data_IF_657181350555
#
_entry.id   IF_657181350555
#
_cell.length_a   1.000
_cell.length_b   1.000
_cell.length_c   1.000
_cell.angle_alpha   90.00
_cell.angle_beta   90.00
_cell.angle_gamma   90.00
#
_symmetry.space_group_name_H-M   'P 1'
#
loop_
_entity.id
_entity.type
_entity.pdbx_description
1 polymer ?
#
# COMPACT_ATOMS: atom_id res chain seq x y z
N UNK A 1 -11.46 -0.80 3.63
CA UNK A 1 -10.73 -0.60 3.05
C UNK A 1 -9.63 -1.47 2.52
N UNK A 2 -9.33 -2.40 2.83
CA UNK A 2 -8.05 -3.51 2.88
C UNK A 2 -8.44 -4.24 1.61
N UNK A 3 -10.14 -4.72 1.26
CA UNK A 3 -10.87 -4.98 0.41
C UNK A 3 -10.41 -4.16 -0.91
N UNK A 4 -10.76 -2.66 -1.03
CA UNK A 4 -10.63 -1.86 -2.02
C UNK A 4 -8.73 -1.84 -2.35
N UNK A 5 -8.12 -1.77 -1.42
CA UNK A 5 -6.43 -1.93 -1.83
C UNK A 5 -6.37 -3.03 -2.45
N UNK A 6 -7.15 -4.72 -2.32
CA UNK A 6 -6.98 -5.76 -3.02
C UNK A 6 -7.17 -6.10 -4.41
N UNK A 7 -8.04 -4.62 -4.93
CA UNK A 7 -8.97 -5.01 -6.05
C UNK A 7 -8.08 -3.88 -7.00
N UNK A 8 -7.42 -2.73 -6.70
CA UNK A 8 -6.93 -1.99 -6.99
C UNK A 8 -4.99 -2.02 -7.31
N UNK A 9 -4.66 -2.34 -6.53
CA UNK A 9 -2.88 -2.86 -5.79
C UNK A 9 -2.61 -4.37 -6.90
N UNK A 10 -3.48 -5.12 -6.96
CA UNK A 10 -2.98 -5.84 -8.07
C UNK A 10 -3.13 -5.47 -9.42
N UNK A 11 -3.46 -4.60 -10.09
CA UNK A 11 -3.28 -4.48 -11.06
C UNK A 11 -2.15 -3.26 -11.59
N UNK A 12 -1.36 -3.02 -10.85
CA UNK A 12 0.32 -2.57 -10.85
C UNK A 12 0.89 -3.55 -11.14
N UNK A 13 0.59 -4.94 -10.19
CA UNK A 13 0.89 -6.09 -10.58
C UNK A 13 0.99 -6.90 -11.84
N UNK A 14 -0.26 -6.79 -12.80
CA UNK A 14 -0.60 -6.80 -13.84
C UNK A 14 0.07 -6.52 -15.22
N UNK A 15 0.01 -4.79 -14.80
CA UNK A 15 0.85 -4.31 -15.88
C UNK A 15 2.26 -4.88 -15.90
N UNK A 16 3.11 -5.20 -14.23
CA UNK A 16 4.41 -5.62 -14.12
C UNK A 16 4.78 -6.82 -14.91
N UNK A 17 3.55 -7.67 -14.61
CA UNK A 17 4.14 -9.36 -15.22
C UNK A 17 3.62 -8.72 -16.98
N UNK A 18 2.88 -7.83 -17.56
CA UNK A 18 2.51 -7.52 -18.92
C UNK A 18 3.75 -7.03 -19.36
N UNK A 19 4.48 -5.85 -18.74
CA UNK A 19 5.80 -5.39 -19.11
C UNK A 19 6.89 -6.67 -19.27
N UNK A 20 6.94 -7.52 -17.98
CA UNK A 20 7.98 -8.67 -18.13
C UNK A 20 7.60 -9.29 -19.18
N UNK A 21 6.42 -9.79 -19.68
CA UNK A 21 6.25 -10.61 -20.88
C UNK A 21 6.70 -10.27 -22.10
N UNK A 22 7.08 -8.70 -22.47
CA UNK A 22 7.32 -7.97 -23.49
C UNK A 22 8.87 -7.40 -23.37
N UNK A 23 9.36 -7.73 -22.24
CA UNK A 23 10.69 -7.77 -21.92
C UNK A 23 12.01 -8.95 -22.62
N UNK A 24 10.89 -9.81 -23.27
CA UNK A 24 11.75 -10.76 -23.67
C UNK A 24 11.82 -10.71 -25.51
N UNK A 25 11.28 -9.72 -25.79
CA UNK A 25 11.22 -9.30 -27.09
C UNK A 25 12.71 -8.80 -27.75
N UNK A 26 13.25 -9.38 -28.75
CA UNK A 26 14.60 -8.54 -29.40
C UNK A 26 14.81 -6.82 -29.33
N UNK A 27 13.41 -6.20 -29.63
CA UNK A 27 13.43 -4.76 -28.78
C UNK A 27 12.61 -4.60 -28.15
N UNK A 28 12.62 -3.95 -27.32
CA UNK A 28 11.77 -3.83 -26.33
C UNK A 28 10.68 -2.15 -27.02
N UNK A 29 9.32 -2.58 -26.80
CA UNK A 29 8.12 -2.34 -27.06
C UNK A 29 8.37 -0.41 -26.71
N UNK A 30 9.31 0.05 -26.02
CA UNK A 30 8.64 1.06 -25.11
C UNK A 30 10.12 1.90 -25.84
N UNK A 31 11.24 1.34 -26.52
CA UNK A 31 12.57 1.81 -26.85
C UNK A 31 12.78 2.96 -27.49
N UNK A 32 11.69 3.00 -28.84
CA UNK A 32 11.68 4.01 -29.68
C UNK A 32 11.06 5.29 -29.89
N UNK A 33 9.99 5.11 -28.17
CA UNK A 33 9.43 6.09 -28.22
C UNK A 33 8.66 6.85 -27.36
N UNK A 34 8.35 7.88 -26.13
CA UNK A 34 7.32 7.53 -25.18
C UNK A 34 5.28 7.22 -25.72
N UNK A 35 4.91 7.56 -27.41
CA UNK A 35 4.00 7.08 -27.85
C UNK A 35 3.73 5.81 -28.04
N UNK A 36 4.77 5.10 -28.34
CA UNK A 36 4.48 3.40 -28.02
C UNK A 36 4.30 2.90 -26.66
N UNK A 37 5.12 3.31 -25.48
CA UNK A 37 4.50 3.01 -24.07
C UNK A 37 3.00 3.20 -24.38
N UNK A 38 2.15 4.45 -24.28
CA UNK A 38 0.77 4.52 -24.71
C UNK A 38 0.29 3.88 -25.31
N UNK A 39 0.85 3.17 -26.58
CA UNK A 39 0.13 2.14 -27.17
C UNK A 39 0.12 0.69 -26.29
N UNK A 40 1.34 0.16 -25.35
CA UNK A 40 1.46 -0.89 -25.23
C UNK A 40 0.24 -1.03 -23.88
N UNK A 41 -0.19 0.30 -23.06
CA UNK A 41 -0.88 0.29 -22.45
C UNK A 41 -2.65 0.62 -23.13
N UNK A 42 -2.19 1.17 -24.10
CA UNK A 42 -3.77 1.53 -24.89
C UNK A 42 -4.39 2.90 -23.96
N UNK A 43 -3.68 3.48 -23.47
CA UNK A 43 -4.56 4.74 -22.66
C UNK A 43 -5.41 5.73 -23.16
N UNK A 44 -6.17 5.81 -22.88
CA UNK A 44 -7.38 6.28 -23.31
C UNK A 44 -6.84 8.52 -22.90
N UNK A 45 -7.46 8.95 -23.75
CA UNK A 45 -7.01 10.33 -24.10
C UNK A 45 -8.15 11.28 -23.03
N UNK A 46 -9.24 10.79 -22.60
CA UNK A 46 -10.40 11.21 -21.73
C UNK A 46 -11.02 10.08 -20.80
N UNK A 47 -11.43 10.79 -19.84
CA UNK A 47 -11.71 9.74 -18.54
C UNK A 47 -13.37 9.30 -19.12
N UNK A 48 -14.05 10.12 -19.64
CA UNK A 48 -15.40 9.23 -19.92
C UNK A 48 -15.51 8.30 -21.40
N UNK A 49 -14.38 7.90 -21.86
CA UNK A 49 -13.58 6.94 -22.55
C UNK A 49 -12.67 5.88 -22.40
N UNK A 50 -13.89 4.83 -21.53
CA UNK A 50 -12.79 3.73 -20.94
C UNK A 50 -12.73 3.02 -22.04
N UNK A 51 -13.31 2.67 -22.96
CA UNK A 51 -13.01 1.89 -24.29
C UNK A 51 -13.27 0.35 -23.38
N UNK A 52 -12.56 -0.86 -24.72
CA UNK A 52 -12.92 -2.48 -24.46
C UNK A 52 -12.12 -2.57 -23.63
N UNK A 53 -12.33 -3.76 -22.73
CA UNK A 53 -11.51 -4.21 -22.07
C UNK A 53 -10.01 -5.56 -22.80
N UNK A 54 -8.87 -4.86 -22.61
CA UNK A 54 -7.70 -5.69 -22.93
C UNK A 54 -7.18 -6.92 -22.77
N UNK A 55 -7.43 -7.77 -23.63
CA UNK A 55 -7.42 -8.86 -23.05
C UNK A 55 -6.22 -9.32 -22.58
N UNK A 56 -5.17 -9.35 -23.05
CA UNK A 56 -3.73 -9.48 -22.57
C UNK A 56 -3.56 -9.29 -21.48
N UNK A 57 -4.18 -8.22 -21.21
CA UNK A 57 -4.04 -7.20 -19.50
C UNK A 57 -4.59 -8.43 -18.57
N UNK A 58 -6.05 -8.81 -19.29
CA UNK A 58 -7.25 -9.56 -18.27
C UNK A 58 -5.87 -10.68 -18.04
N UNK A 59 -5.59 -11.46 -19.11
CA UNK A 59 -4.22 -12.57 -18.95
C UNK A 59 -3.86 -12.65 -17.99
N UNK A 60 -3.40 -11.11 -17.36
CA UNK A 60 -2.02 -11.12 -16.43
C UNK A 60 -2.43 -10.50 -15.29
N UNK A 61 -3.66 -10.24 -15.27
CA UNK A 61 -4.59 -9.86 -13.77
C UNK A 61 -5.38 -11.23 -13.42
N UNK A 62 -5.82 -12.42 -14.68
CA UNK A 62 -6.09 -13.57 -13.89
C UNK A 62 -4.49 -14.41 -13.77
N UNK A 63 -3.24 -14.22 -14.47
CA UNK A 63 -1.95 -14.85 -13.94
C UNK A 63 -1.94 -14.40 -12.33
N UNK A 64 -2.04 -13.19 -12.15
CA UNK A 64 -1.49 -12.59 -10.84
C UNK A 64 -2.47 -13.23 -9.65
N UNK A 65 -3.73 -13.04 -9.77
CA UNK A 65 -4.61 -13.35 -8.77
C UNK A 65 -4.71 -14.93 -8.55
N UNK A 66 -3.84 -15.84 -9.68
CA UNK A 66 -3.96 -17.29 -9.85
C UNK A 66 -2.86 -17.30 -8.83
N UNK A 67 -1.56 -16.76 -8.83
CA UNK A 67 -0.23 -16.87 -8.19
C UNK A 67 -0.95 -16.75 -6.95
N UNK A 68 -1.60 -15.41 -6.23
CA UNK A 68 -1.88 -14.66 -5.01
C UNK A 68 -3.05 -15.66 -4.25
N UNK A 69 -3.58 -16.31 -4.82
CA UNK A 69 -4.60 -17.54 -4.31
C UNK A 69 -4.08 -18.60 -3.93
N UNK A 70 -2.78 -19.28 -4.76
CA UNK A 70 -1.98 -20.21 -4.29
C UNK A 70 -1.25 -20.28 -2.96
N UNK A 71 -0.62 -19.01 -3.09
CA UNK A 71 0.34 -18.63 -2.23
C UNK A 71 -0.52 -18.63 -0.63
N UNK A 72 -1.81 -17.71 -0.65
CA UNK A 72 -2.06 -17.71 0.43
C UNK A 72 -3.08 -18.52 0.38
N UNK A 73 -3.36 -19.59 -0.15
CA UNK A 73 -4.33 -20.63 0.42
C UNK A 73 -4.76 -21.44 1.72
N UNK A 74 -3.07 -21.74 1.99
CA UNK A 74 -3.12 -22.32 3.72
C UNK A 74 -2.74 -21.34 4.87
N UNK A 75 -2.84 -19.74 4.21
CA UNK A 75 -2.90 -18.94 5.64
C UNK A 75 -1.06 -18.98 5.48
N UNK A 76 -0.91 -18.26 6.23
CA UNK A 76 0.51 -18.03 6.73
C UNK A 76 1.66 -19.16 6.71
N UNK A 77 0.87 -20.47 6.57
CA UNK A 77 2.14 -21.83 6.85
C UNK A 77 2.48 -22.02 5.14
N UNK A 78 1.28 -21.35 4.58
CA UNK A 78 2.05 -21.34 2.89
C UNK A 78 2.52 -19.68 2.38
N UNK A 79 2.20 -18.72 3.11
CA UNK A 79 2.38 -17.54 2.92
C UNK A 79 4.03 -17.36 2.98
N UNK A 80 4.39 -17.75 4.29
CA UNK A 80 5.73 -17.74 5.55
C UNK A 80 6.63 -18.22 4.32
N UNK A 81 5.94 -19.63 3.69
CA UNK A 81 7.43 -20.40 2.98
C UNK A 81 7.67 -19.19 1.81
N UNK A 82 6.80 -18.45 0.72
CA UNK A 82 7.01 -18.12 -0.51
C UNK A 82 8.02 -16.37 0.04
N UNK A 83 7.17 -15.83 1.31
CA UNK A 83 8.11 -14.92 1.48
C UNK A 83 9.22 -14.83 1.19
N UNK A 84 10.33 -16.23 1.77
CA UNK A 84 11.78 -16.29 1.90
C UNK A 84 11.66 -15.85 0.46
N UNK A 85 11.30 -16.25 -0.53
CA UNK A 85 11.54 -15.98 -2.05
C UNK A 85 11.02 -14.50 -2.51
N UNK A 86 10.02 -14.12 -2.32
CA UNK A 86 9.35 -12.81 -2.48
C UNK A 86 10.06 -11.69 -1.76
N UNK A 87 10.21 -11.72 -0.68
CA UNK A 87 10.84 -10.67 0.21
C UNK A 87 12.61 -10.26 0.01
N UNK A 88 12.94 -11.52 -0.25
CA UNK A 88 14.65 -11.28 0.17
C UNK A 88 14.83 -11.11 -1.63
N UNK A 89 14.56 -11.51 -3.06
CA UNK A 89 14.98 -11.18 -4.20
C UNK A 89 14.82 -9.29 -4.46
N UNK A 90 14.12 -9.07 -4.04
CA UNK A 90 14.07 -7.77 -4.26
C UNK A 90 15.29 -6.81 -3.93
N UNK A 91 15.67 -7.01 -2.46
CA UNK A 91 17.05 -6.76 -1.71
C UNK A 91 18.17 -7.25 -2.76
N UNK A 92 18.15 -8.29 -3.32
CA UNK A 92 19.25 -8.41 -4.31
C UNK A 92 19.38 -7.74 -5.37
N UNK A 93 18.02 -8.03 -6.34
CA UNK A 93 17.46 -6.81 -7.22
C UNK A 93 18.66 -5.39 -6.80
N UNK A 94 17.97 -5.07 -6.12
CA UNK A 94 18.05 -3.58 -5.36
C UNK A 94 19.48 -3.18 -5.25
N UNK A 95 20.23 -4.10 -4.98
CA UNK A 95 21.32 -4.00 -4.82
C UNK A 95 22.49 -4.24 -6.46
N UNK A 96 21.54 -4.87 -7.34
CA UNK A 96 22.19 -5.29 -8.86
C UNK A 96 21.68 -4.17 -9.47
N UNK A 97 20.80 -3.47 -9.45
CA UNK A 97 20.28 -1.98 -9.91
C UNK A 97 21.04 -1.03 -9.45
N UNK A 98 21.53 -1.00 -8.27
CA UNK A 98 22.26 0.25 -7.59
C UNK A 98 23.37 0.47 -7.97
N UNK A 99 24.55 -1.12 -8.00
CA UNK A 99 25.78 -0.82 -8.52
C UNK A 99 25.72 -0.39 -9.82
N UNK A 100 24.79 -1.01 -10.77
CA UNK A 100 24.78 -0.94 -12.29
C UNK A 100 23.81 0.57 -12.35
N UNK A 101 23.20 1.26 -12.12
CA UNK A 101 22.63 2.97 -11.49
C UNK A 101 24.29 3.63 -11.25
N UNK A 102 24.83 3.38 -10.19
CA UNK A 102 26.27 4.37 -9.89
C UNK A 102 26.99 3.77 -10.66
N UNK A 103 27.03 3.18 -12.22
CA UNK A 103 28.16 3.00 -12.87
C UNK A 103 27.77 3.34 -14.13
N UNK A 104 26.23 3.98 -14.09
CA UNK A 104 26.10 4.89 -15.41
C UNK A 104 26.41 6.52 -15.30
N UNK A 105 26.92 6.77 -16.85
CA UNK A 105 26.86 8.16 -16.96
C UNK A 105 25.69 9.34 -16.38
N UNK A 106 26.24 10.17 -16.20
CA UNK A 106 24.59 10.91 -14.98
C UNK A 106 24.04 10.47 -13.92
N UNK A 107 24.80 9.25 -13.25
CA UNK A 107 24.41 9.20 -12.08
C UNK A 107 24.22 10.16 -11.03
N UNK A 108 25.61 10.48 -10.89
CA UNK A 108 26.31 11.98 -10.00
C UNK A 108 24.94 13.32 -10.26
N UNK A 109 24.23 13.64 -11.13
CA UNK A 109 23.12 14.40 -11.17
C UNK A 109 21.69 14.30 -10.42
N UNK A 110 21.50 12.82 -11.22
CA UNK A 110 20.58 11.92 -10.17
C UNK A 110 20.91 12.11 -8.80
N UNK A 111 21.88 11.80 -7.92
CA UNK A 111 22.11 11.78 -6.52
C UNK A 111 22.04 13.04 -5.81
N UNK A 112 22.49 14.02 -6.71
CA UNK A 112 22.43 15.53 -6.23
C UNK A 112 21.17 15.84 -6.08
N UNK A 113 20.14 15.70 -6.97
CA UNK A 113 18.65 16.08 -7.26
C UNK A 113 18.52 15.61 -6.24
N UNK A 114 18.57 14.14 -5.83
CA UNK A 114 17.58 13.54 -4.84
C UNK A 114 18.31 14.06 -3.48
N UNK A 115 19.14 14.21 -2.77
CA UNK A 115 19.90 14.37 -1.50
C UNK A 115 20.20 16.00 -1.66
N UNK A 116 20.62 16.55 -2.92
CA UNK A 116 20.92 18.26 -2.13
C UNK A 116 19.49 19.36 -1.51
N UNK A 117 20.00 19.34 -0.28
CA UNK A 117 19.17 19.80 0.95
C UNK A 117 18.25 21.62 0.23
N UNK A 118 17.22 21.40 0.30
CA UNK A 118 16.78 22.89 0.24
C UNK A 118 15.80 22.98 1.27
N UNK A 119 16.36 23.65 2.44
CA UNK A 119 15.80 24.18 3.66
C UNK A 119 14.73 25.16 3.82
N UNK A 120 14.34 25.54 2.64
CA UNK A 120 13.35 26.58 2.80
C UNK A 120 12.26 25.54 2.23
N UNK A 121 12.28 24.57 2.01
CA UNK A 121 10.88 23.45 1.74
C UNK A 121 10.82 23.55 3.08
N UNK A 122 11.32 23.42 4.21
CA UNK A 122 11.09 22.94 5.71
C UNK A 122 9.65 24.03 6.01
N UNK A 123 9.73 25.03 5.55
CA UNK A 123 8.83 25.99 5.59
C UNK A 123 6.95 25.38 5.16
N UNK A 124 7.27 24.65 3.89
CA UNK A 124 5.81 24.47 3.53
C UNK A 124 5.28 23.56 4.14
N UNK A 125 3.98 23.26 4.40
CA UNK A 125 3.72 22.57 5.44
C UNK A 125 3.19 21.33 4.45
N UNK A 126 2.97 21.66 3.06
CA UNK A 126 2.77 20.13 2.31
C UNK A 126 3.87 19.05 2.88
N UNK A 127 5.36 19.71 2.67
CA UNK A 127 6.42 18.78 3.11
C UNK A 127 6.14 18.04 4.20
N UNK A 128 5.46 18.49 4.86
CA UNK A 128 5.23 17.61 6.33
C UNK A 128 4.00 17.08 5.70
N UNK A 129 3.14 17.53 5.85
CA UNK A 129 1.95 16.11 4.68
C UNK A 129 2.01 15.46 4.30
N UNK A 130 2.99 15.74 3.52
CA UNK A 130 3.50 14.64 2.24
C UNK A 130 4.43 13.66 3.00
N UNK A 131 5.33 13.55 4.26
CA UNK A 131 6.23 13.26 4.81
C UNK A 131 5.25 12.38 5.75
N UNK A 132 4.20 12.78 6.49
CA UNK A 132 3.13 12.16 7.54
C UNK A 132 2.69 11.19 6.53
N UNK A 133 1.82 11.46 5.73
CA UNK A 133 1.04 10.37 4.69
C UNK A 133 1.89 9.11 3.85
N UNK A 134 3.07 9.74 3.69
CA UNK A 134 4.32 8.72 3.27
C UNK A 134 4.24 7.69 4.88
N UNK A 135 4.60 8.37 5.84
CA UNK A 135 4.96 7.19 6.84
C UNK A 135 3.68 6.31 6.89
N UNK A 136 2.70 6.72 6.69
CA UNK A 136 1.23 5.97 7.33
C UNK A 136 1.38 4.52 6.46
N UNK A 137 1.84 5.17 4.88
CA UNK A 137 0.74 4.73 3.71
C UNK A 137 2.20 3.17 3.72
N UNK A 138 3.47 4.19 3.67
CA UNK A 138 4.71 2.64 3.44
C UNK A 138 4.42 1.54 4.33
N UNK A 139 4.30 2.06 6.09
CA UNK A 139 4.05 1.09 6.41
C UNK A 139 2.57 0.16 6.85
N UNK A 140 1.60 0.76 5.75
CA UNK A 140 0.60 0.27 6.00
C UNK A 140 -0.31 0.46 7.33
N UNK A 141 -0.27 0.81 7.98
CA UNK A 141 -0.58 0.95 9.56
C UNK A 141 -2.09 1.51 9.48
N UNK A 142 -2.81 1.17 10.60
CA UNK A 142 -4.06 1.28 10.46
C UNK A 142 -5.17 0.07 9.65
N UNK A 143 -4.79 -0.23 8.27
CA UNK A 143 -5.18 -1.05 7.54
C UNK A 143 -5.64 -2.22 8.34
N UNK A 144 -5.39 -3.05 9.50
CA UNK A 144 -5.46 -4.16 10.25
C UNK A 144 -4.52 -5.83 9.94
N UNK A 145 -3.75 -5.04 8.67
CA UNK A 145 -2.27 -6.14 8.02
C UNK A 145 -1.44 -6.37 9.58
N UNK A 146 -1.04 -5.45 10.22
CA UNK A 146 0.05 -6.31 11.30
C UNK A 146 -0.50 -6.67 12.35
N UNK A 147 -2.29 -6.15 12.77
CA UNK A 147 -2.18 -6.80 13.51
C UNK A 147 -2.89 -8.13 13.77
N UNK A 148 -3.46 -8.48 12.05
CA UNK A 148 -3.69 -9.74 11.81
C UNK A 148 -2.24 -10.34 11.61
N UNK A 149 -1.27 -10.15 11.50
CA UNK A 149 0.04 -10.59 11.35
C UNK A 149 0.84 -11.16 12.80
N UNK A 150 0.67 -9.97 13.63
CA UNK A 150 0.80 -10.12 15.40
C UNK A 150 -0.32 -11.09 15.73
N UNK A 151 -1.65 -11.35 15.38
CA UNK A 151 -2.12 -12.77 15.78
C UNK A 151 -1.50 -13.85 15.80
N UNK A 152 -1.09 -13.99 14.79
CA UNK A 152 0.19 -15.39 14.34
C UNK A 152 1.32 -15.54 15.12
N UNK A 153 1.70 -14.45 16.17
CA UNK A 153 3.00 -14.51 16.82
C UNK A 153 2.86 -15.13 17.80
N UNK A 154 3.73 -15.97 18.66
CA UNK A 154 3.65 -16.50 19.86
C UNK A 154 3.80 -14.68 21.17
N UNK A 155 3.00 -15.39 21.99
CA UNK A 155 2.06 -14.32 22.97
C UNK A 155 3.85 -14.01 23.70
N UNK A 156 4.45 -14.60 23.92
CA UNK A 156 6.13 -13.97 24.62
C UNK A 156 6.75 -13.30 23.84
N UNK A 157 6.49 -13.55 22.09
CA UNK A 157 7.46 -13.08 21.32
C UNK A 157 7.79 -11.33 21.56
N UNK A 158 8.98 -10.88 21.12
CA UNK A 158 9.43 -9.36 21.62
C UNK A 158 8.81 -8.71 19.98
N UNK A 159 7.94 -8.45 20.64
CA UNK A 159 7.31 -7.13 19.21
C UNK A 159 7.90 -5.77 19.26
N UNK A 160 8.21 -5.28 20.50
CA UNK A 160 8.72 -3.88 20.52
C UNK A 160 9.78 -4.27 19.97
N UNK A 161 11.04 -5.12 19.75
CA UNK A 161 12.13 -5.06 19.13
C UNK A 161 11.59 -5.36 17.30
N UNK A 162 10.69 -6.43 17.40
CA UNK A 162 10.31 -6.41 15.86
C UNK A 162 9.60 -5.27 15.49
N UNK A 163 9.31 -4.64 15.82
CA UNK A 163 8.62 -3.23 15.37
C UNK A 163 9.78 -2.07 15.17
N UNK A 164 10.82 -1.75 15.97
CA UNK A 164 11.65 -1.84 16.05
C UNK A 164 12.48 -1.46 14.57
N UNK A 165 13.29 -2.79 14.22
CA UNK A 165 13.38 -3.33 13.14
C UNK A 165 13.07 -3.48 11.98
N UNK A 166 11.13 -3.47 12.16
CA UNK A 166 10.52 -3.29 11.21
C UNK A 166 10.43 -1.90 10.47
N UNK A 167 10.68 -1.11 11.19
CA UNK A 167 10.78 0.43 11.19
C UNK A 167 12.39 1.08 10.07
N UNK A 168 13.53 0.47 10.90
CA UNK A 168 14.30 0.39 9.90
C UNK A 168 14.11 -0.03 8.96
N UNK A 169 14.15 -0.77 9.07
CA UNK A 169 14.51 -2.41 7.25
C UNK A 169 13.55 -1.45 6.21
N UNK A 170 12.11 -1.26 6.59
CA UNK A 170 11.40 -0.26 5.38
C UNK A 170 12.05 1.16 5.24
N UNK A 171 12.65 1.66 6.34
CA UNK A 171 12.89 2.95 5.73
C UNK A 171 14.21 3.37 5.19
N UNK A 172 15.12 2.15 5.33
CA UNK A 172 16.21 2.10 4.70
C UNK A 172 16.42 1.25 3.66
N UNK A 173 15.20 0.62 3.24
CA UNK A 173 15.08 0.20 2.02
C UNK A 173 14.56 1.25 0.56
N UNK A 174 13.40 1.92 1.65
CA UNK A 174 13.21 3.45 0.58
C UNK A 174 14.31 4.23 0.78
N UNK A 175 15.14 4.40 1.55
CA UNK A 175 16.01 5.48 0.93
C UNK A 175 17.29 4.76 -0.22
N UNK A 176 17.36 3.43 0.27
CA UNK A 176 18.45 2.42 -1.01
C UNK A 176 17.63 2.80 -2.41
N UNK A 177 16.39 2.36 -2.14
CA UNK A 177 15.92 2.47 -3.52
C UNK A 177 15.23 3.52 -4.46
N UNK A 178 15.65 4.93 -3.07
CA UNK A 178 16.25 6.59 -3.73
C UNK A 178 17.11 6.50 -4.71
N UNK A 179 18.42 5.58 -4.12
CA UNK A 179 19.90 5.81 -5.00
C UNK A 179 19.47 5.08 -6.60
N UNK A 180 18.95 3.82 -5.82
CA UNK A 180 18.78 3.29 -7.54
C UNK A 180 17.75 3.64 -8.61
N UNK A 181 17.00 4.92 -7.86
CA UNK A 181 16.17 4.95 -9.09
C UNK A 181 16.68 6.51 -9.65
N UNK A 182 17.15 7.42 -9.02
CA UNK A 182 17.43 8.29 -9.36
C UNK A 182 18.68 8.67 -10.13
N UNK A 183 20.07 7.64 -9.73
CA UNK A 183 20.86 7.33 -10.38
C UNK A 183 20.88 7.06 -12.04
N UNK A 184 19.08 6.36 -11.91
CA UNK A 184 19.60 5.81 -13.33
C UNK A 184 18.58 6.96 -14.11
N UNK A 185 17.51 7.78 -13.43
CA UNK A 185 16.94 8.65 -13.84
C UNK A 185 17.90 10.21 -14.24
N UNK A 186 19.21 9.65 -13.77
CA UNK A 186 20.35 11.11 -13.89
C UNK A 186 20.78 10.39 -15.33
N UNK A 187 21.45 9.72 -15.43
CA UNK A 187 21.31 8.41 -16.79
C UNK A 187 20.93 8.83 -18.05
N UNK A 188 19.20 9.31 -17.51
CA UNK A 188 18.31 9.23 -18.47
C UNK A 188 18.54 10.69 -18.70
N UNK A 189 18.76 11.46 -17.58
CA UNK A 189 18.33 12.91 -18.12
C UNK A 189 20.02 13.40 -18.68
N UNK A 190 20.92 12.89 -18.40
CA UNK A 190 22.45 12.86 -19.19
C UNK A 190 22.15 12.98 -20.68
N UNK A 191 21.60 11.36 -20.80
CA UNK A 191 21.25 10.69 -22.04
C UNK A 191 20.74 11.83 -22.97
N UNK A 192 19.29 12.57 -22.90
CA UNK A 192 18.49 13.10 -23.49
C UNK A 192 18.76 14.92 -23.18
N UNK A 193 19.72 15.33 -22.83
CA UNK A 193 20.28 16.53 -22.18
C UNK A 193 19.16 17.29 -21.72
N UNK A 194 18.25 16.78 -20.82
CA UNK A 194 17.41 17.00 -20.62
C UNK A 194 17.23 17.69 -18.83
N UNK A 195 16.52 18.33 -18.42
CA UNK A 195 16.63 18.67 -16.54
C UNK A 195 16.44 17.46 -15.92
N UNK A 196 16.48 17.17 -14.63
CA UNK A 196 16.27 15.89 -14.11
C UNK A 196 15.08 16.13 -14.00
N UNK A 197 14.34 16.80 -13.45
CA UNK A 197 12.95 17.45 -12.85
C UNK A 197 12.02 17.07 -13.99
N UNK A 198 12.51 16.70 -15.50
CA UNK A 198 11.71 16.54 -16.21
C UNK A 198 11.18 15.20 -16.64
N UNK A 199 12.14 14.11 -16.35
CA UNK A 199 12.37 12.95 -16.41
C UNK A 199 11.59 12.11 -15.15
N UNK A 200 12.19 13.24 -13.85
CA UNK A 200 10.94 12.63 -12.18
C UNK A 200 9.70 11.97 -12.33
N UNK A 201 9.31 12.16 -12.66
CA UNK A 201 7.91 11.31 -13.18
C UNK A 201 7.44 10.45 -11.36
N UNK A 202 5.97 10.64 -11.19
CA UNK A 202 5.39 10.45 -9.69
C UNK A 202 4.80 9.12 -9.88
N UNK A 203 4.24 8.26 -9.06
CA UNK A 203 3.32 6.92 -9.10
C UNK A 203 3.80 6.04 -10.51
N UNK A 204 2.67 5.55 -10.91
CA UNK A 204 2.95 4.26 -11.72
C UNK A 204 3.65 4.97 -13.32
N UNK A 205 3.64 6.47 -13.05
CA UNK A 205 4.62 6.87 -14.46
C UNK A 205 5.33 6.98 -14.00
N UNK A 206 6.34 6.83 -13.13
CA UNK A 206 7.86 6.62 -12.62
C UNK A 206 8.03 4.95 -12.98
N UNK A 207 7.51 3.97 -12.65
CA UNK A 207 8.01 2.80 -12.90
C UNK A 207 7.43 2.34 -14.48
N UNK A 208 6.28 2.89 -14.82
CA UNK A 208 5.86 2.45 -16.30
C UNK A 208 5.87 2.75 -17.77
N UNK A 209 6.88 4.22 -17.36
CA UNK A 209 7.09 5.12 -18.29
C UNK A 209 8.36 5.66 -18.45
N UNK A 210 8.94 6.55 -17.30
CA UNK A 210 9.91 6.92 -16.96
C UNK A 210 11.50 5.83 -16.88
N UNK A 211 11.37 4.77 -16.07
CA UNK A 211 12.21 4.13 -15.91
C UNK A 211 12.48 2.79 -16.93
N UNK A 212 11.62 2.31 -17.91
CA UNK A 212 11.95 1.65 -18.84
C UNK A 212 12.39 2.13 -19.78
N UNK A 213 12.03 3.61 -19.98
CA UNK A 213 12.74 4.51 -21.47
C UNK A 213 14.11 4.88 -20.84
N UNK A 214 14.21 4.56 -19.20
CA UNK A 214 16.21 4.98 -19.21
C UNK A 214 16.06 3.36 -19.21
N UNK A 215 16.09 2.55 -18.94
CA UNK A 215 16.31 1.18 -18.96
C UNK A 215 16.68 0.74 -20.39
N UNK A 216 16.00 1.32 -21.39
CA UNK A 216 16.16 0.85 -22.93
C UNK A 216 17.28 1.78 -23.42
N UNK A 217 17.58 2.85 -23.07
CA UNK A 217 19.01 3.46 -23.53
C UNK A 217 20.51 2.85 -22.92
N UNK A 218 20.00 1.49 -22.42
CA UNK A 218 21.15 0.91 -21.63
C UNK A 218 21.50 0.05 -22.64
N UNK A 219 22.97 -0.74 -22.32
CA UNK A 219 23.45 -1.82 -23.12
C UNK A 219 22.95 -2.90 -22.65
N UNK A 220 22.28 -3.90 -22.90
CA UNK A 220 21.51 -5.03 -22.80
C UNK A 220 20.33 -5.04 -21.99
N UNK A 221 19.05 -4.62 -22.53
CA UNK A 221 18.23 -3.11 -22.00
C UNK A 221 17.00 -4.11 -21.56
N UNK A 222 16.86 -5.60 -22.30
CA UNK A 222 16.33 -6.34 -21.94
C UNK A 222 16.50 -7.26 -20.18
N UNK A 223 17.88 -7.60 -20.16
CA UNK A 223 18.52 -7.76 -18.57
C UNK A 223 17.94 -6.76 -17.63
N UNK A 224 18.10 -5.30 -17.82
CA UNK A 224 17.42 -4.63 -16.86
C UNK A 224 15.91 -4.62 -16.82
N UNK A 225 15.23 -4.63 -17.58
CA UNK A 225 13.87 -4.71 -18.00
C UNK A 225 13.16 -5.54 -17.11
N UNK A 226 13.66 -7.16 -17.18
CA UNK A 226 13.42 -8.37 -16.62
C UNK A 226 13.63 -8.43 -14.92
N UNK A 227 14.85 -7.66 -14.49
CA UNK A 227 15.08 -7.37 -13.63
C UNK A 227 14.22 -6.44 -12.77
N UNK A 228 13.88 -5.13 -13.19
CA UNK A 228 13.19 -4.26 -12.67
C UNK A 228 11.71 -4.85 -12.28
N UNK A 229 11.08 -5.27 -13.10
CA UNK A 229 9.40 -5.92 -13.46
C UNK A 229 9.59 -7.12 -12.49
N UNK A 230 10.47 -7.71 -12.32
CA UNK A 230 10.23 -8.98 -11.86
C UNK A 230 10.90 -8.22 -10.13
N UNK A 231 10.86 -7.51 -10.26
CA UNK A 231 11.25 -7.12 -8.74
C UNK A 231 9.96 -6.27 -8.11
N UNK A 232 9.37 -5.56 -9.48
CA UNK A 232 8.08 -5.05 -8.93
C UNK A 232 6.86 -6.18 -8.54
N UNK A 233 7.36 -7.18 -9.17
CA UNK A 233 6.01 -8.52 -9.19
C UNK A 233 6.12 -8.66 -7.55
N UNK A 234 7.59 -9.07 -7.16
CA UNK A 234 7.97 -9.82 -6.23
C UNK A 234 7.66 -8.94 -5.08
N UNK A 235 8.14 -7.04 -5.03
CA UNK A 235 7.53 -6.71 -3.72
C UNK A 235 6.30 -6.45 -4.04
N UNK A 236 5.29 -6.45 -5.30
CA UNK A 236 3.98 -6.34 -4.46
C UNK A 236 3.47 -7.57 -4.56
N UNK A 237 3.69 -8.65 -4.83
CA UNK A 237 3.26 -9.80 -4.31
C UNK A 237 2.92 -10.17 -2.50
N UNK A 238 4.17 -9.51 -1.79
CA UNK A 238 3.99 -9.58 -0.55
C UNK A 238 2.85 -8.74 -0.24
N UNK A 239 2.71 -7.66 -0.50
CA UNK A 239 1.73 -6.61 -0.23
C UNK A 239 0.61 -7.16 -0.33
N UNK A 240 0.60 -7.76 -1.43
CA UNK A 240 -1.21 -8.09 -1.89
C UNK A 240 -1.30 -9.65 -0.99
N UNK A 241 -0.45 -10.63 -0.50
CA UNK A 241 -0.54 -11.57 0.09
C UNK A 241 -0.41 -11.26 1.63
N UNK A 242 -0.39 -10.45 2.19
CA UNK A 242 -0.45 -9.37 3.46
C UNK A 242 -1.81 -9.16 4.03
N UNK A 243 -2.64 -8.19 2.33
CA UNK A 243 -3.49 -8.07 2.33
C UNK A 243 -5.04 -9.02 2.32
N UNK A 244 -4.49 -9.82 1.95
CA UNK A 244 -5.85 -11.00 1.48
C UNK A 244 -5.57 -11.75 2.95
N UNK A 245 -4.21 -12.07 3.67
CA UNK A 245 -4.11 -12.99 4.87
C UNK A 245 -4.51 -11.85 5.64
N UNK A 246 -5.11 -10.73 5.75
CA UNK A 246 -5.44 -9.51 7.07
C UNK A 246 -7.31 -9.72 6.83
N UNK A 247 -7.84 -9.63 5.40
CA UNK A 247 -9.20 -9.74 5.40
C UNK A 247 -9.50 -11.46 5.90
N UNK A 248 -9.06 -12.54 5.70
CA UNK A 248 -9.29 -13.67 5.63
C UNK A 248 -9.12 -13.67 6.93
N UNK A 249 -8.22 -13.99 7.90
CA UNK A 249 -8.22 -13.69 9.25
C UNK A 249 -9.30 -13.35 10.09
N UNK A 250 -9.50 -11.45 9.49
CA UNK A 250 -10.63 -11.32 9.98
C UNK A 250 -12.02 -11.82 9.86
N UNK A 251 -12.19 -11.99 9.13
CA UNK A 251 -13.59 -12.97 8.96
C UNK A 251 -13.27 -14.37 9.22
N UNK A 252 -12.50 -15.16 9.55
CA UNK A 252 -12.04 -16.47 9.92
C UNK A 252 -12.42 -16.08 11.67
N UNK A 253 -12.11 -15.41 11.89
CA UNK A 253 -11.89 -14.98 13.51
C UNK A 253 -13.83 -14.83 13.87
N UNK A 254 -14.44 -13.88 13.29
CA UNK A 254 -15.75 -13.36 13.34
C UNK A 254 -16.43 -14.55 13.14
N UNK A 255 -16.08 -15.29 12.25
CA UNK A 255 -17.59 -16.72 11.71
C UNK A 255 -16.29 -18.14 11.85
N UNK A 256 -15.65 -18.39 13.08
CA UNK A 256 -14.89 -19.67 13.20
C UNK A 256 -15.53 -20.94 12.65
N UNK A 257 -16.68 -21.12 13.60
CA UNK A 257 -17.56 -22.74 13.12
C UNK A 257 -18.01 -23.07 11.71
N UNK A 258 -17.88 -21.46 11.20
CA UNK A 258 -18.14 -21.64 9.54
C UNK A 258 -16.88 -22.04 8.68
N UNK A 259 -16.25 -21.12 9.10
CA UNK A 259 -15.15 -21.08 8.11
C UNK A 259 -13.82 -21.82 8.29
N UNK A 260 -13.89 -22.27 9.62
CA UNK A 260 -12.52 -23.13 9.63
C UNK A 260 -12.79 -24.80 9.67
N UNK A 261 -13.80 -25.37 8.78
CA UNK A 261 -14.37 -25.97 8.40
C UNK A 261 -14.22 -26.62 7.29
N UNK A 262 -13.38 -27.71 6.69
CA UNK A 262 -12.92 -28.27 5.72
C UNK A 262 -12.11 -27.60 4.91
N UNK A 263 -12.61 -27.42 3.49
CA UNK A 263 -11.80 -26.31 2.78
C UNK A 263 -12.46 -25.13 2.44
N UNK A 264 -13.15 -24.59 3.30
CA UNK A 264 -14.47 -23.53 3.17
C UNK A 264 -13.22 -22.21 3.21
N UNK A 265 -12.71 -22.32 3.99
CA UNK A 265 -11.38 -21.04 4.15
C UNK A 265 -10.77 -20.81 2.40
N UNK A 266 -10.62 -21.98 1.61
CA UNK A 266 -9.38 -21.39 0.22
C UNK A 266 -11.21 -21.61 -0.44
N UNK A 267 -12.40 -21.64 -0.31
CA UNK A 267 -13.33 -21.19 -1.08
C UNK A 267 -13.54 -19.82 -0.97
N UNK A 268 -13.79 -19.29 0.69
CA UNK A 268 -13.82 -18.06 0.62
C UNK A 268 -12.80 -17.39 -0.20
N UNK A 269 -11.25 -17.75 0.20
CA UNK A 269 -10.76 -16.56 -0.69
C UNK A 269 -10.80 -16.28 -2.06
N UNK A 270 -11.04 -17.90 -2.69
CA UNK A 270 -11.14 -18.27 -4.11
C UNK A 270 -12.51 -16.97 -4.54
N UNK A 271 -13.39 -17.15 -3.76
CA UNK A 271 -14.59 -16.41 -4.30
C UNK A 271 -14.23 -14.93 -3.85
N UNK A 272 -13.59 -14.60 -2.59
CA UNK A 272 -12.82 -13.05 -2.87
C UNK A 272 -11.94 -12.68 -3.85
N UNK A 273 -10.77 -13.69 -4.75
CA UNK A 273 -9.91 -13.31 -5.29
C UNK A 273 -10.98 -12.93 -6.78
N UNK A 274 -12.20 -14.20 -7.32
CA UNK A 274 -12.78 -13.76 -8.49
C UNK A 274 -13.72 -12.50 -8.21
N UNK A 275 -14.31 -12.00 -7.03
CA UNK A 275 -14.91 -11.06 -6.96
C UNK A 275 -14.11 -9.75 -7.38
N UNK A 276 -12.56 -9.81 -6.13
CA UNK A 276 -11.62 -8.65 -6.48
C UNK A 276 -11.69 -8.89 -8.20
N UNK A 277 -11.32 -9.70 -9.08
CA UNK A 277 -10.69 -9.90 -10.25
C UNK A 277 -12.04 -9.08 -11.11
N UNK A 278 -13.13 -9.37 -10.79
CA UNK A 278 -14.34 -9.12 -11.37
C UNK A 278 -14.46 -7.74 -11.74
N UNK A 279 -14.29 -6.80 -10.56
CA UNK A 279 -14.31 -5.44 -10.34
C UNK A 279 -12.81 -4.74 -10.84
N UNK A 280 -12.12 -5.69 -10.89
CA UNK A 280 -10.62 -5.00 -11.35
C UNK A 280 -10.69 -4.95 -13.20
N UNK A 281 -10.87 -5.83 -13.15
CA UNK A 281 -11.61 -5.73 -15.07
C UNK A 281 -11.80 -4.26 -15.53
N UNK A 282 -12.35 -3.35 -14.57
CA UNK A 282 -12.71 -1.80 -15.61
C UNK A 282 -11.53 -1.27 -15.04
N UNK A 283 -10.41 -1.25 -14.31
CA UNK A 283 -8.98 -0.81 -14.08
C UNK A 283 -8.45 -1.36 -15.22
N UNK A 284 -8.49 -2.59 -16.28
CA UNK A 284 -7.94 -2.87 -17.58
C UNK A 284 -8.47 -2.70 -18.75
N UNK A 285 -9.09 -1.63 -18.80
CA UNK A 285 -9.41 -0.33 -20.33
C UNK A 285 -8.34 0.63 -20.46
N UNK A 286 -8.67 0.57 -21.79
CA UNK A 286 -7.75 1.91 -21.49
C UNK A 286 -7.92 3.06 -20.95
N UNK A 287 -9.16 3.53 -20.53
CA UNK A 287 -9.46 4.66 -19.25
C UNK A 287 -9.25 3.92 -17.83
N UNK A 288 -8.88 3.03 -17.78
CA UNK A 288 -8.77 1.78 -16.41
C UNK A 288 -7.60 3.15 -15.64
N UNK A 289 -6.47 3.31 -16.05
CA UNK A 289 -5.42 4.50 -15.76
C UNK A 289 -6.08 5.37 -14.72
N UNK A 290 -7.23 6.00 -14.99
CA UNK A 290 -7.80 6.93 -14.37
C UNK A 290 -8.49 6.50 -13.45
N UNK A 291 -9.13 5.19 -13.38
CA UNK A 291 -10.02 4.74 -12.60
C UNK A 291 -8.96 4.24 -11.59
N UNK A 292 -8.04 3.98 -11.32
CA UNK A 292 -6.70 3.55 -10.59
C UNK A 292 -6.15 4.52 -10.11
N UNK A 293 -6.45 5.49 -10.70
CA UNK A 293 -5.72 7.07 -9.80
C UNK A 293 -6.94 7.56 -9.27
N UNK A 294 -8.08 7.44 -9.37
CA UNK A 294 -9.17 7.60 -8.36
C UNK A 294 -9.43 6.56 -7.15
N UNK A 295 -9.08 5.25 -7.04
CA UNK A 295 -8.90 4.29 -6.20
C UNK A 295 -7.68 4.76 -5.70
N UNK A 296 -6.69 4.56 -5.73
CA UNK A 296 -5.27 4.85 -5.53
C UNK A 296 -5.44 6.56 -4.43
N UNK A 297 -5.63 7.51 -4.79
CA UNK A 297 -6.20 8.71 -4.19
C UNK A 297 -7.43 8.58 -2.89
N UNK A 298 -8.41 8.03 -3.40
CA UNK A 298 -9.58 8.09 -2.18
C UNK A 298 -9.97 6.90 -1.43
N UNK A 299 -9.66 5.87 -2.04
CA UNK A 299 -9.85 4.60 -1.17
C UNK A 299 -8.78 3.91 -0.06
N UNK A 300 -8.04 3.96 -0.40
CA UNK A 300 -6.75 3.43 0.87
C UNK A 300 -5.64 4.57 1.29
N UNK A 301 -5.97 5.96 0.95
CA UNK A 301 -5.07 6.94 1.22
C UNK A 301 -5.61 8.14 1.66
N UNK A 302 -4.58 9.35 2.26
CA UNK A 302 -5.13 10.49 2.50
C UNK A 302 -6.19 10.54 3.61
N UNK A 303 -6.85 10.56 3.60
CA UNK A 303 -8.30 10.95 4.60
C UNK A 303 -8.72 9.97 5.04
N UNK A 304 -9.19 8.90 4.09
CA UNK A 304 -9.47 7.47 4.62
C UNK A 304 -8.74 7.26 5.78
N UNK A 305 -6.99 6.98 5.97
CA UNK A 305 -6.11 6.65 6.18
C UNK A 305 -6.01 7.19 7.99
N UNK A 306 -5.85 8.61 7.19
CA UNK A 306 -5.99 9.57 8.41
C UNK A 306 -6.92 9.60 9.53
N UNK A 307 -8.41 9.62 9.20
CA UNK A 307 -9.64 9.49 10.24
C UNK A 307 -9.15 7.98 10.69
N UNK A 308 -8.87 6.96 10.11
CA UNK A 308 -9.09 5.99 10.52
C UNK A 308 -7.75 5.67 11.53
N UNK A 309 -6.56 6.56 11.72
CA UNK A 309 -5.26 6.96 12.79
C UNK A 309 -5.61 7.48 13.76
N UNK A 310 -6.91 8.30 13.51
CA UNK A 310 -7.44 9.14 14.32
C UNK A 310 -8.36 8.52 15.95
N UNK A 311 -8.91 8.03 14.98
CA UNK A 311 -9.65 6.82 15.75
C UNK A 311 -9.14 5.82 16.62
N UNK A 312 -8.24 5.01 15.78
CA UNK A 312 -7.46 4.07 16.41
C UNK A 312 -6.67 4.48 17.56
N UNK A 313 -5.92 5.58 17.61
CA UNK A 313 -4.97 6.16 18.58
C UNK A 313 -5.94 6.63 19.58
N UNK A 314 -7.00 7.73 19.12
CA UNK A 314 -8.23 7.53 20.42
C UNK A 314 -8.61 6.24 21.17
N UNK A 315 -8.74 5.49 20.86
CA UNK A 315 -9.27 4.29 21.12
C UNK A 315 -8.49 3.31 21.87
N UNK A 316 -7.21 3.38 21.58
CA UNK A 316 -6.08 2.37 22.79
C UNK A 316 -5.34 3.63 23.72
N UNK A 317 -5.17 4.88 23.54
CA UNK A 317 -5.03 5.39 24.03
C UNK A 317 -5.57 6.30 25.40
N UNK A 318 -6.76 6.75 24.87
CA UNK A 318 -7.81 7.04 25.93
C UNK A 318 -9.22 6.18 26.11
N UNK A 319 -9.51 5.35 25.94
CA UNK A 319 -10.79 4.65 25.52
C UNK A 319 -9.97 3.44 26.28
N UNK A 320 -9.46 2.35 25.74
CA UNK A 320 -8.55 1.48 26.31
C UNK A 320 -7.42 2.11 27.34
N UNK A 321 -6.52 2.75 27.59
CA UNK A 321 -5.73 3.49 28.49
C UNK A 321 -4.82 3.02 28.10
N UNK A 322 -3.56 3.87 27.50
CA UNK A 322 -2.22 3.57 27.15
C UNK A 322 -1.43 2.93 28.47
N UNK A 323 -1.42 3.04 30.12
CA UNK A 323 -1.28 2.33 30.85
C UNK A 323 -1.41 0.89 30.74
N UNK A 324 -2.99 0.47 30.66
CA UNK A 324 -3.24 -0.74 30.23
C UNK A 324 -2.38 -1.01 29.16
N UNK A 325 -2.38 -0.33 28.28
CA UNK A 325 -1.41 -1.11 26.66
C UNK A 325 -0.11 -1.49 26.81
N UNK A 326 0.23 -0.45 27.41
CA UNK A 326 1.80 -0.53 28.34
C UNK A 326 1.88 -1.73 28.97
N UNK A 327 1.08 -2.46 29.88
CA UNK A 327 0.95 -3.24 30.71
C UNK A 327 0.59 -4.63 30.23
N UNK A 328 0.46 -4.62 28.78
CA UNK A 328 0.03 -5.64 28.12
C UNK A 328 1.64 -6.08 27.59
N UNK A 329 1.97 -5.07 26.98
CA UNK A 329 3.28 -5.35 26.21
C UNK A 329 4.76 -5.40 27.46
N UNK A 330 4.84 -5.05 28.26
CA UNK A 330 4.95 -5.99 29.48
C UNK A 330 5.25 -7.08 29.95
N UNK A 331 3.70 -7.87 29.82
CA UNK A 331 3.34 -8.88 30.56
C UNK A 331 3.95 -9.99 28.83
N UNK A 332 3.59 -9.39 27.71
CA UNK A 332 4.49 -10.23 26.35
C UNK A 332 5.65 -10.45 26.49
N UNK A 333 6.68 -9.25 26.53
CA UNK A 333 7.39 -9.06 26.03
C UNK A 333 8.73 -9.15 27.55
N UNK A 334 8.48 -8.75 29.05
CA UNK A 334 9.15 -9.21 30.23
C UNK A 334 9.44 -7.80 30.38
N UNK A 335 9.29 -6.39 29.55
CA UNK A 335 9.91 -4.90 29.89
C UNK A 335 9.24 -3.93 29.60
N UNK A 336 9.28 -2.95 29.83
CA UNK A 336 8.36 -1.27 29.92
C UNK A 336 8.69 -1.07 28.92
N UNK A 337 7.75 -0.36 27.46
CA UNK A 337 7.77 0.28 26.54
C UNK A 337 8.33 1.58 27.34
N UNK A 338 8.91 2.28 26.66
CA UNK A 338 9.49 3.51 26.49
C UNK A 338 8.07 4.70 27.41
N UNK A 339 8.50 5.78 27.99
CA UNK A 339 7.37 6.30 28.63
C UNK A 339 6.85 7.31 27.03
N UNK A 340 7.95 7.54 26.44
CA UNK A 340 7.78 8.13 24.81
C UNK A 340 6.28 7.29 23.86
N UNK A 341 6.29 6.51 24.27
CA UNK A 341 5.21 5.63 23.41
C UNK A 341 3.70 6.26 24.12
N UNK A 342 3.66 6.20 25.18
CA UNK A 342 2.18 6.57 25.85
C UNK A 342 1.97 7.63 25.56
N UNK A 343 3.21 8.46 25.50
CA UNK A 343 2.58 10.33 25.08
C UNK A 343 2.73 10.14 23.95
N UNK A 344 2.91 9.54 22.78
CA UNK A 344 2.73 8.91 21.36
C UNK A 344 1.12 8.83 21.45
N UNK A 345 0.62 7.53 21.83
CA UNK A 345 -0.35 7.01 21.46
C UNK A 345 -1.68 8.04 22.12
N UNK A 346 -0.98 9.03 23.38
CA UNK A 346 -2.34 9.66 23.87
C UNK A 346 -2.75 10.84 23.51
N UNK A 347 -1.59 11.55 22.70
CA UNK A 347 -1.31 13.16 22.43
C UNK A 347 -0.70 13.05 21.21
N UNK A 348 0.78 12.48 20.61
CA UNK A 348 1.05 13.29 19.51
C UNK A 348 0.20 12.50 18.60
N UNK A 349 0.40 11.26 18.01
CA UNK A 349 -0.23 10.73 16.70
C UNK A 349 -2.10 11.23 16.40
N UNK A 350 -2.47 11.48 17.56
CA UNK A 350 -3.87 11.96 17.26
C UNK A 350 -3.85 13.27 16.99
N UNK A 351 -2.87 14.30 17.57
CA UNK A 351 -2.72 15.34 17.29
C UNK A 351 -2.54 15.59 15.92
N UNK A 352 -0.94 14.98 15.57
CA UNK A 352 -0.29 15.40 14.30
C UNK A 352 -1.46 14.55 13.33
N UNK A 353 -2.28 13.72 13.40
CA UNK A 353 -3.01 12.93 12.36
C UNK A 353 -3.98 13.65 11.79
N UNK A 354 -4.61 14.48 13.51
CA UNK A 354 -5.73 15.68 13.18
C UNK A 354 -4.95 16.92 12.47
N UNK A 355 -4.12 17.30 12.61
CA UNK A 355 -4.07 18.55 11.89
C UNK A 355 -3.68 18.39 10.53
N UNK A 356 -2.79 17.11 10.14
CA UNK A 356 -2.50 16.47 8.89
C UNK A 356 -3.82 16.62 8.19
N UNK A 357 -5.06 15.78 8.89
CA UNK A 357 -6.08 15.96 8.63
C UNK A 357 -7.00 17.13 8.13
N UNK A 358 -6.94 18.25 8.97
CA UNK A 358 -7.43 19.34 8.55
C UNK A 358 -7.04 20.20 7.79
N UNK A 359 -5.29 20.04 7.52
CA UNK A 359 -4.63 21.08 6.50
C UNK A 359 -5.20 20.10 5.21
N UNK A 360 -5.44 18.51 5.24
CA UNK A 360 -5.82 18.03 4.00
C UNK A 360 -7.00 18.85 3.32
N UNK A 361 -7.80 18.91 3.92
CA UNK A 361 -9.29 19.27 3.85
C UNK A 361 -9.34 20.44 3.54
N UNK A 362 -8.55 21.62 4.07
CA UNK A 362 -8.09 23.06 3.87
C UNK A 362 -7.65 23.33 2.12
N UNK A 363 -6.91 22.57 1.98
CA UNK A 363 -5.80 22.59 0.81
C UNK A 363 -6.25 21.68 -0.30
N UNK A 364 -7.75 21.16 -0.22
CA UNK A 364 -8.20 20.04 -1.05
C UNK A 364 -8.38 20.58 -2.53
N UNK A 365 -7.63 20.06 -3.43
CA UNK A 365 -8.08 20.32 -4.75
C UNK A 365 -8.05 18.70 -5.37
N UNK A 366 -8.77 19.34 -6.75
CA UNK A 366 -9.50 18.38 -7.30
C UNK A 366 -7.87 17.60 -7.84
N UNK A 367 -8.19 15.89 -7.81
CA UNK A 367 -7.17 14.97 -8.40
C UNK A 367 -7.18 15.43 -9.77
N UNK A 368 -5.70 15.99 -10.17
CA UNK A 368 -4.88 15.54 -11.16
C UNK A 368 -4.57 14.51 -12.18
N UNK A 369 -5.19 14.43 -12.94
CA UNK A 369 -5.28 12.84 -13.86
C UNK A 369 -3.98 12.76 -14.61
N UNK A 370 -2.90 13.84 -14.73
CA UNK A 370 -2.13 13.85 -15.92
C UNK A 370 -2.23 14.73 -16.83
N UNK A 371 -1.36 15.62 -17.45
CA UNK A 371 -1.37 16.30 -18.87
C UNK A 371 -2.29 17.32 -18.52
N UNK A 372 -3.00 18.01 -17.17
CA UNK A 372 -3.74 19.18 -17.47
C UNK A 372 -5.24 18.60 -17.14
N UNK A 373 -5.48 17.21 -17.13
CA UNK A 373 -6.93 16.64 -17.26
C UNK A 373 -6.62 16.54 -15.14
N UNK A 374 -7.76 17.10 -15.40
CA UNK A 374 -8.94 17.38 -13.60
C UNK A 374 -9.64 16.45 -13.62
N UNK A 375 -9.98 15.30 -12.16
CA UNK A 375 -11.17 14.55 -12.37
C UNK A 375 -12.31 15.35 -12.46
N UNK A 376 -13.38 15.55 -13.02
CA UNK A 376 -14.67 15.78 -12.93
C UNK A 376 -15.36 15.28 -11.78
N UNK A 377 -16.39 16.42 -11.77
CA UNK A 377 -17.08 16.38 -10.27
C UNK A 377 -17.53 14.75 -9.68
N UNK A 378 -18.44 14.17 -10.84
CA UNK A 378 -18.41 12.62 -10.86
C UNK A 378 -17.61 11.64 -10.53
N UNK A 379 -16.23 12.00 -10.84
CA UNK A 379 -15.12 11.04 -10.43
C UNK A 379 -14.80 11.59 -9.16
N UNK A 380 -15.27 12.79 -8.69
CA UNK A 380 -14.40 13.02 -7.56
C UNK A 380 -15.68 12.90 -6.61
N UNK A 381 -16.80 12.83 -6.96
CA UNK A 381 -18.06 12.16 -5.63
C UNK A 381 -17.89 10.82 -5.71
N UNK A 382 -17.73 10.65 -7.17
CA UNK A 382 -17.46 8.30 -6.49
C UNK A 382 -16.00 8.25 -5.71
N UNK A 383 -14.98 9.27 -5.79
CA UNK A 383 -13.48 8.67 -5.00
C UNK A 383 -14.19 9.36 -3.36
N UNK A 384 -14.74 10.33 -3.38
CA UNK A 384 -15.19 10.41 -1.28
C UNK A 384 -16.39 9.38 -0.96
N UNK A 385 -17.11 8.86 -1.85
CA UNK A 385 -17.99 7.28 -1.84
C UNK A 385 -17.08 6.52 -1.13
N UNK A 386 -16.31 6.28 -1.86
CA UNK A 386 -14.98 5.19 -1.95
C UNK A 386 -14.29 5.69 -0.44
N UNK A 387 -13.88 6.55 -0.15
CA UNK A 387 -13.24 7.19 1.34
C UNK A 387 -14.33 6.74 2.36
N UNK A 388 -15.48 7.01 2.23
CA UNK A 388 -17.29 7.18 3.25
C UNK A 388 -17.43 5.62 3.40
N UNK A 389 -17.06 4.56 2.24
CA UNK A 389 -17.61 3.21 2.24
C UNK A 389 -16.89 2.72 3.41
N UNK A 390 -15.65 3.20 4.12
CA UNK A 390 -14.71 2.45 4.87
C UNK A 390 -14.83 3.45 5.65
N UNK A 391 -14.59 4.61 6.14
CA UNK A 391 -14.47 5.66 7.44
C UNK A 391 -16.02 5.23 8.00
N UNK A 392 -17.34 5.14 7.30
CA UNK A 392 -18.15 5.49 8.07
C UNK A 392 -19.22 4.43 8.87
N UNK A 393 -18.55 3.32 8.31
CA UNK A 393 -18.56 1.76 9.41
C UNK A 393 -18.40 2.02 10.53
N UNK A 394 -17.25 3.00 11.10
CA UNK A 394 -17.14 3.46 12.63
C UNK A 394 -18.32 3.65 12.91
N UNK A 395 -18.60 5.10 12.82
CA UNK A 395 -19.79 5.74 13.93
C UNK A 395 -21.02 4.62 13.50
N UNK A 396 -21.05 3.90 12.59
CA UNK A 396 -22.91 3.07 11.81
C UNK A 396 -22.42 1.86 13.25
N UNK A 397 -21.42 1.30 12.91
CA UNK A 397 -21.07 0.16 14.45
C UNK A 397 -21.47 0.77 15.47
N UNK A 398 -20.71 2.12 15.50
CA UNK A 398 -20.38 2.43 17.24
C UNK A 398 -22.59 2.51 17.32
N UNK A 399 -23.41 3.71 16.84
CA UNK A 399 -24.59 3.92 16.43
C UNK A 399 -25.51 2.28 17.24
N UNK A 400 -25.00 1.68 15.98
CA UNK A 400 -25.51 -0.60 16.24
C UNK A 400 -25.60 -0.27 17.47
N UNK A 401 -24.34 -0.99 17.93
CA UNK A 401 -24.07 -0.90 19.00
C UNK A 401 -24.57 -0.31 20.48
N UNK A 402 -24.67 0.93 20.38
CA UNK A 402 -25.28 1.57 21.09
C UNK A 402 -26.94 1.15 21.45
N UNK A 403 -27.70 0.99 20.04
CA UNK A 403 -28.64 1.10 19.82
C UNK A 403 -29.03 -0.36 20.04
N UNK A 404 -28.37 -1.55 19.88
CA UNK A 404 -28.88 -3.01 20.26
C UNK A 404 -28.47 -3.51 22.11
N UNK A 405 -27.29 -3.05 22.47
CA UNK A 405 -27.19 -3.42 24.12
C UNK A 405 -28.53 -2.69 24.90
N UNK A 406 -28.83 -3.70 25.80
CA UNK A 406 -29.78 -3.67 26.47
C UNK A 406 -29.35 -2.53 27.45
N UNK A 407 -30.06 -1.36 27.89
CA UNK A 407 -29.79 -1.04 29.20
C UNK A 407 -30.13 0.70 28.97
N UNK A 408 -29.74 1.73 29.99
CA UNK A 408 -29.62 3.27 30.02
C UNK A 408 -28.55 3.83 29.00
N UNK A 409 -28.29 4.90 28.63
CA UNK A 409 -27.04 5.23 27.90
C UNK A 409 -25.76 5.54 28.89
N UNK A 410 -26.48 5.71 30.40
CA UNK A 410 -25.27 5.61 31.46
C UNK A 410 -24.67 3.99 31.86
N UNK A 411 -25.31 2.81 31.29
CA UNK A 411 -25.14 1.73 31.30
C UNK A 411 -24.17 1.26 30.72
N UNK A 412 -25.04 2.13 29.76
CA UNK A 412 -24.28 1.73 28.06
C UNK A 412 -22.78 2.00 27.70
N UNK A 413 -22.20 3.09 28.86
CA UNK A 413 -21.05 3.87 28.72
C UNK A 413 -20.13 2.66 28.46
N UNK A 414 -18.94 2.64 27.91
CA UNK A 414 -17.88 1.95 28.00
C UNK A 414 -17.24 1.80 29.14
N UNK A 415 -17.67 0.87 30.05
CA UNK A 415 -16.97 0.78 31.52
C UNK A 415 -15.45 0.13 31.04
N UNK A 416 -14.34 1.13 31.85
CA UNK A 416 -12.83 0.46 31.72
C UNK A 416 -12.69 -1.34 31.37
N UNK A 417 -13.73 -1.78 31.79
CA UNK A 417 -13.36 -3.51 31.88
C UNK A 417 -14.07 -3.69 30.61
N UNK A 418 -13.26 -4.45 29.84
CA UNK A 418 -14.03 -5.43 28.20
C UNK A 418 -14.63 -6.20 28.80
N UNK A 419 -15.83 -6.30 28.23
CA UNK A 419 -17.01 -7.06 28.65
C UNK A 419 -16.65 -8.81 28.74
N UNK A 420 -17.25 -9.40 29.64
CA UNK A 420 -16.89 -10.77 29.22
C UNK A 420 -17.22 -11.60 28.64
N UNK A 421 -17.50 -11.39 27.69
CA UNK A 421 -17.07 -11.59 25.97
C UNK A 421 -15.62 -11.97 25.67
N UNK A 422 -15.27 -10.24 25.78
CA UNK A 422 -13.73 -10.51 25.62
C UNK A 422 -12.56 -11.18 26.80
N UNK A 423 -13.11 -11.27 28.13
CA UNK A 423 -12.53 -12.12 28.82
C UNK A 423 -13.22 -13.79 28.79
N UNK A 424 -13.84 -14.08 27.91
CA UNK A 424 -14.42 -15.36 27.66
C UNK A 424 -13.40 -15.77 26.30
N UNK A 425 -13.12 -15.33 26.10
CA UNK A 425 -12.24 -15.03 24.84
C UNK A 425 -10.71 -15.86 24.92
N UNK A 426 -10.35 -14.47 26.41
CA UNK A 426 -8.88 -14.62 26.70
C UNK A 426 -8.57 -16.04 27.84
N UNK A 427 -9.52 -16.60 28.02
CA UNK A 427 -9.67 -17.32 29.21
C UNK A 427 -10.36 -18.81 28.61
N UNK A 428 -9.96 -18.86 27.28
CA UNK A 428 -10.14 -20.41 26.36
C UNK A 428 -8.62 -20.41 25.61
N UNK A 429 -7.78 -19.95 25.75
CA UNK A 429 -6.39 -20.08 25.05
C UNK A 429 -5.48 -20.79 26.23
#
# INVERSE_FOLDING_TARGET
MILHGCVYYIVILAWALFYLCYSFQAELPWSHSPWRTREVLRLSDTLDELGPVSWKLVLCLAAVWLVCYFCVWKGVKSTGKVVYLTATFPYAMLLVLLVRGATLPGAMQGIVYYLKPNHTRLADPQVWMDAGTQVFFSYGICLGSLTALGSYNKYNNDCYKDSFLLCLLNSSTSFLAGFAIFSVLGFMAEEQGVDIAAVAQSGPGLAFIAYPRAVAMMPLPQLWAVCFFLMIIMLGLDTQFVSLEALMTSVTDLYPHLIRRGRRRELLLLVVCVVCFLVGLVMVTPGGLYVFQIYDHFSCSGASLLLLSIFQSLAIGWVYGAERFSSNIRDMTGYDPLPVFRLCWKYLTPAVCTATFIFSLVRWSPLALGKGLVAPLWASTLGWLLTLSSVSLLPIWAIYALATTPGTLAQVRPTHVPSKAAEGFLNTW
#
